data_IF_767399129928
#
_entry.id   IF_767399129928
#
_cell.length_a   1.000
_cell.length_b   1.000
_cell.length_c   1.000
_cell.angle_alpha   90.00
_cell.angle_beta   90.00
_cell.angle_gamma   90.00
#
_symmetry.space_group_name_H-M   'P 1'
#
loop_
_entity.id
_entity.type
_entity.pdbx_description
1 polymer ?
#
# COMPACT_ATOMS: atom_id res chain seq x y z
N UNK A 1 37.17 -34.79 17.54
CA UNK A 1 36.55 -34.99 15.94
C UNK A 1 34.87 -34.40 15.83
N UNK A 2 35.34 -33.05 15.44
CA UNK A 2 33.82 -32.51 15.30
C UNK A 2 33.18 -33.26 13.94
N UNK A 3 31.83 -33.36 14.80
CA UNK A 3 30.87 -33.40 13.43
C UNK A 3 30.67 -32.27 12.70
N UNK A 4 30.44 -32.04 11.33
CA UNK A 4 29.92 -30.84 10.46
C UNK A 4 28.18 -31.30 10.38
N UNK A 5 27.38 -29.94 10.31
CA UNK A 5 26.01 -30.27 9.93
C UNK A 5 25.19 -30.20 8.72
N UNK A 6 24.22 -31.15 8.91
CA UNK A 6 23.51 -31.52 7.74
C UNK A 6 23.06 -29.96 6.86
N UNK A 7 22.69 -29.66 5.35
CA UNK A 7 21.87 -28.40 5.04
C UNK A 7 20.64 -29.20 4.59
N UNK A 8 20.23 -28.29 5.00
CA UNK A 8 18.08 -28.90 4.48
C UNK A 8 17.72 -27.74 3.59
N UNK A 9 18.29 -27.29 2.72
CA UNK A 9 17.40 -26.42 1.77
C UNK A 9 17.42 -26.54 0.09
N UNK A 10 17.59 -27.51 -0.13
CA UNK A 10 17.89 -28.13 -1.84
C UNK A 10 16.78 -28.62 -2.42
N UNK A 11 15.59 -29.57 -1.67
CA UNK A 11 15.16 -30.66 -2.83
C UNK A 11 13.24 -30.14 -2.67
N UNK A 12 13.04 -28.51 -2.72
CA UNK A 12 11.57 -28.16 -2.63
C UNK A 12 11.31 -27.49 -3.73
N UNK A 13 12.33 -27.00 -4.59
CA UNK A 13 12.25 -25.71 -5.88
C UNK A 13 12.57 -26.66 -6.85
N UNK A 14 12.29 -28.13 -7.25
CA UNK A 14 12.99 -28.35 -8.43
C UNK A 14 11.36 -29.31 -9.31
N UNK A 15 10.66 -29.55 -8.85
CA UNK A 15 8.98 -29.86 -9.59
C UNK A 15 8.27 -28.49 -9.73
N UNK A 16 7.74 -27.52 -10.66
CA UNK A 16 6.65 -27.38 -11.12
C UNK A 16 7.57 -26.24 -12.34
N UNK A 17 8.51 -26.05 -13.35
CA UNK A 17 9.00 -24.84 -13.91
C UNK A 17 8.11 -25.17 -15.49
N UNK A 18 8.10 -26.27 -16.04
CA UNK A 18 6.90 -26.34 -17.11
C UNK A 18 5.01 -25.80 -16.97
N UNK A 19 5.23 -24.50 -17.74
CA UNK A 19 4.36 -24.15 -17.79
C UNK A 19 4.01 -22.66 -17.75
N UNK A 20 4.60 -21.32 -17.83
CA UNK A 20 4.63 -20.38 -18.28
C UNK A 20 5.29 -19.56 -19.36
N UNK A 21 4.11 -18.61 -19.88
CA UNK A 21 4.32 -17.97 -20.90
C UNK A 21 5.47 -16.57 -20.87
N UNK A 22 6.07 -15.89 -22.01
CA UNK A 22 6.28 -15.07 -22.21
C UNK A 22 6.78 -13.83 -22.09
N UNK A 23 6.65 -13.19 -20.39
CA UNK A 23 6.06 -12.11 -19.89
C UNK A 23 6.83 -12.27 -18.52
N UNK A 24 7.71 -12.79 -18.27
CA UNK A 24 8.61 -13.54 -17.06
C UNK A 24 9.80 -12.52 -16.53
N UNK A 25 10.65 -12.00 -17.88
CA UNK A 25 12.08 -11.96 -18.23
C UNK A 25 12.45 -10.76 -16.91
N UNK A 26 11.35 -9.84 -16.88
CA UNK A 26 12.19 -8.48 -15.84
C UNK A 26 12.09 -9.07 -14.47
N UNK A 27 11.47 -10.19 -13.93
CA UNK A 27 11.03 -9.93 -12.57
C UNK A 27 12.64 -10.82 -11.74
N UNK A 28 13.38 -11.61 -12.43
CA UNK A 28 14.50 -12.16 -12.22
C UNK A 28 14.97 -11.63 -11.55
N UNK A 29 15.49 -10.28 -12.65
CA UNK A 29 16.69 -9.58 -12.41
C UNK A 29 16.53 -8.86 -11.22
N UNK A 30 15.34 -8.46 -10.66
CA UNK A 30 15.35 -7.69 -9.22
C UNK A 30 15.50 -8.67 -8.10
N UNK A 31 14.99 -9.69 -8.28
CA UNK A 31 14.93 -10.98 -7.04
C UNK A 31 16.22 -11.42 -6.88
N UNK A 32 17.23 -11.49 -7.79
CA UNK A 32 18.69 -11.89 -7.64
C UNK A 32 19.65 -10.70 -6.81
N UNK A 33 19.47 -9.43 -7.37
CA UNK A 33 20.17 -8.53 -6.84
C UNK A 33 19.95 -8.20 -5.22
N UNK A 34 19.22 -8.56 -4.72
CA UNK A 34 18.79 -8.95 -2.80
C UNK A 34 19.20 -9.82 -1.95
N UNK A 35 19.99 -10.51 -2.74
CA UNK A 35 20.25 -11.98 -2.03
C UNK A 35 22.33 -11.99 -1.61
N UNK A 36 22.83 -11.48 -2.51
CA UNK A 36 24.27 -11.03 -2.38
C UNK A 36 25.38 -9.81 -2.41
N UNK A 37 25.08 -10.01 -0.54
CA UNK A 37 27.06 -10.11 -0.41
C UNK A 37 27.51 -8.98 1.47
N UNK A 38 28.22 -10.05 2.37
CA UNK A 38 27.95 -9.28 3.65
C UNK A 38 29.66 -9.20 3.08
N UNK A 39 29.65 -7.83 3.56
CA UNK A 39 31.65 -7.21 3.63
C UNK A 39 32.14 -6.59 3.67
N UNK A 40 32.74 -5.26 4.19
CA UNK A 40 33.64 -4.45 4.45
C UNK A 40 33.54 -2.94 3.91
N UNK A 41 33.38 -2.45 5.26
CA UNK A 41 33.36 -0.67 5.21
C UNK A 41 34.58 -0.44 5.50
N UNK A 42 35.08 0.38 4.57
CA UNK A 42 35.88 1.53 4.69
C UNK A 42 35.59 3.20 3.81
N UNK A 43 35.68 4.17 4.68
CA UNK A 43 34.85 5.12 4.42
C UNK A 43 35.23 6.27 3.24
N UNK A 44 34.80 6.08 2.35
CA UNK A 44 34.39 7.00 1.26
C UNK A 44 33.14 7.35 0.65
N UNK A 45 32.42 8.36 0.70
CA UNK A 45 30.95 8.65 0.07
C UNK A 45 30.37 7.81 -0.15
N UNK A 46 29.34 6.56 0.03
CA UNK A 46 28.47 5.86 -0.61
C UNK A 46 27.79 6.50 -1.25
N UNK A 47 27.71 7.07 -2.38
CA UNK A 47 26.37 6.94 -3.53
C UNK A 47 26.45 6.02 -3.84
N UNK A 48 25.28 5.26 -3.58
CA UNK A 48 24.59 4.09 -4.13
C UNK A 48 24.31 4.51 -6.12
N UNK A 49 25.12 4.09 -6.41
CA UNK A 49 24.41 4.07 -8.21
C UNK A 49 23.93 2.95 -8.55
N UNK A 50 22.06 3.08 -8.88
CA UNK A 50 21.44 2.31 -9.27
C UNK A 50 21.73 2.93 -10.98
N UNK A 51 22.97 2.19 -11.58
CA UNK A 51 22.35 1.96 -12.66
C UNK A 51 22.80 1.30 -13.58
N UNK A 52 22.43 0.91 -14.76
CA UNK A 52 22.43 -1.04 -15.62
C UNK A 52 23.97 -0.88 -16.02
N UNK A 53 24.85 -1.76 -16.08
CA UNK A 53 25.97 -2.26 -16.50
C UNK A 53 25.66 -1.51 -18.22
N UNK A 54 26.37 -0.46 -18.67
CA UNK A 54 26.26 -0.17 -20.16
C UNK A 54 25.77 1.14 -20.79
N UNK A 55 25.25 1.22 -19.86
CA UNK A 55 25.11 3.14 -20.79
C UNK A 55 25.82 4.11 -19.66
N UNK A 56 26.49 4.82 -20.40
CA UNK A 56 27.09 5.94 -19.80
C UNK A 56 26.25 6.74 -20.54
N UNK A 57 24.94 7.21 -19.40
CA UNK A 57 24.17 8.62 -20.00
C UNK A 57 25.04 9.39 -18.80
N UNK A 58 24.95 10.97 -18.91
CA UNK A 58 25.47 12.21 -18.30
C UNK A 58 24.27 11.38 -17.56
N UNK A 59 24.24 12.46 -16.10
CA UNK A 59 23.38 11.82 -14.72
C UNK A 59 22.12 13.26 -15.18
N UNK A 60 22.67 14.30 -15.90
CA UNK A 60 21.22 14.98 -17.09
C UNK A 60 20.23 14.49 -17.90
N UNK A 61 21.01 13.61 -18.63
CA UNK A 61 20.43 12.53 -19.45
C UNK A 61 19.20 11.63 -18.76
N UNK A 62 20.12 10.87 -17.47
CA UNK A 62 19.21 10.17 -16.86
C UNK A 62 18.29 10.80 -15.68
N UNK A 63 18.17 12.05 -15.58
CA UNK A 63 17.45 12.73 -14.88
C UNK A 63 16.73 13.45 -16.11
N UNK A 64 16.20 13.10 -17.14
CA UNK A 64 15.42 13.81 -18.21
C UNK A 64 14.73 12.51 -18.68
N UNK A 65 15.56 11.45 -18.69
CA UNK A 65 14.94 10.20 -18.89
C UNK A 65 13.90 9.51 -18.35
N UNK A 66 13.98 9.68 -16.85
CA UNK A 66 13.05 9.39 -15.77
C UNK A 66 11.88 10.44 -16.19
N UNK A 67 10.58 9.27 -16.05
CA UNK A 67 8.98 10.02 -16.80
C UNK A 67 8.95 10.51 -15.27
N UNK A 68 8.41 11.81 -16.12
CA UNK A 68 7.83 12.76 -15.12
C UNK A 68 6.62 12.71 -14.41
N UNK A 69 6.21 13.82 -13.49
CA UNK A 69 4.83 13.45 -12.95
C UNK A 69 3.60 14.35 -13.93
N UNK A 70 4.22 14.79 -14.51
CA UNK A 70 3.34 15.50 -16.07
C UNK A 70 3.11 14.79 -16.78
N UNK A 71 3.88 13.73 -17.30
CA UNK A 71 3.98 12.65 -18.12
C UNK A 71 2.86 11.18 -18.04
N UNK A 72 2.73 11.32 -16.71
CA UNK A 72 2.07 10.66 -16.08
C UNK A 72 0.76 10.78 -15.92
N UNK A 73 0.62 12.10 -15.94
CA UNK A 73 -0.77 12.59 -15.91
C UNK A 73 -1.45 12.99 -17.23
N UNK A 74 -0.39 13.16 -18.07
CA UNK A 74 -1.06 12.99 -19.32
C UNK A 74 -1.47 11.77 -19.69
N UNK A 75 -0.96 10.35 -19.65
CA UNK A 75 -0.97 9.06 -19.82
C UNK A 75 -2.35 8.80 -19.11
N UNK A 76 -2.48 9.22 -18.13
CA UNK A 76 -3.76 9.42 -16.41
C UNK A 76 -4.96 9.99 -17.58
N UNK A 77 -4.73 11.25 -18.35
CA UNK A 77 -5.75 12.19 -18.97
C UNK A 77 -6.72 10.99 -19.84
N UNK A 78 -6.14 10.45 -20.44
CA UNK A 78 -6.22 9.44 -21.85
C UNK A 78 -6.76 8.37 -21.26
N UNK A 79 -6.21 7.42 -20.20
CA UNK A 79 -7.13 6.47 -19.20
C UNK A 79 -8.23 7.43 -18.67
N UNK A 80 -8.39 8.35 -18.56
CA UNK A 80 -10.38 8.89 -17.79
C UNK A 80 -10.97 9.17 -18.80
N UNK A 81 -10.14 9.99 -19.99
CA UNK A 81 -11.23 9.67 -21.24
C UNK A 81 -11.87 8.05 -22.01
N UNK A 82 -11.10 7.22 -22.18
CA UNK A 82 -11.51 6.16 -22.18
C UNK A 82 -12.50 5.62 -21.66
N UNK A 83 -11.91 5.96 -19.83
CA UNK A 83 -13.28 5.46 -18.78
C UNK A 83 -14.54 6.11 -18.82
N UNK A 84 -14.11 6.90 -19.51
CA UNK A 84 -15.70 8.09 -19.55
C UNK A 84 -16.31 7.77 -20.25
N UNK A 85 -16.00 7.22 -21.53
CA UNK A 85 -16.55 6.43 -22.74
C UNK A 85 -17.04 5.57 -22.58
N UNK A 86 -16.14 4.28 -21.54
CA UNK A 86 -16.97 2.64 -21.37
C UNK A 86 -18.21 3.39 -20.47
N UNK A 87 -17.72 3.96 -19.08
CA UNK A 87 -19.26 4.36 -18.50
C UNK A 87 -20.46 4.84 -19.20
N UNK A 88 -20.48 5.87 -20.17
CA UNK A 88 -21.43 6.03 -20.80
C UNK A 88 -21.83 5.00 -21.76
N UNK A 89 -21.10 4.24 -22.31
CA UNK A 89 -21.85 2.72 -23.18
C UNK A 89 -22.07 1.62 -22.10
N UNK A 90 -22.32 1.73 -20.45
CA UNK A 90 -22.67 1.01 -20.05
C UNK A 90 -21.99 0.05 -19.78
N UNK A 91 -20.56 -0.03 -20.12
CA UNK A 91 -19.92 -1.23 -20.37
C UNK A 91 -18.67 -1.24 -18.57
N UNK A 92 -19.02 -0.23 -17.51
CA UNK A 92 -18.47 -0.65 -16.53
C UNK A 92 -19.58 0.51 -15.31
N UNK A 93 -20.00 -0.16 -14.23
CA UNK A 93 -21.00 -0.13 -13.23
C UNK A 93 -20.28 -0.32 -11.93
N UNK A 94 -21.25 -0.21 -10.63
CA UNK A 94 -21.19 -0.84 -9.78
C UNK A 94 -20.51 -2.06 -9.78
N UNK A 95 -19.51 -1.96 -8.66
CA UNK A 95 -18.41 -3.18 -8.06
C UNK A 95 -18.23 -3.72 -6.97
N UNK A 96 -18.27 -4.65 -6.64
CA UNK A 96 -18.05 -4.93 -4.77
C UNK A 96 -17.10 -5.37 -4.43
N UNK A 97 -16.28 -4.22 -3.75
CA UNK A 97 -15.03 -4.55 -3.06
C UNK A 97 -15.52 -5.65 -2.37
N UNK A 98 -13.86 -6.70 -2.22
CA UNK A 98 -13.75 -7.40 -1.21
C UNK A 98 -11.91 -7.17 -0.49
N UNK A 99 -12.17 -7.61 0.60
CA UNK A 99 -10.78 -7.76 1.10
C UNK A 99 -11.64 -9.07 2.86
N UNK A 100 -10.68 -9.92 2.94
CA UNK A 100 -10.39 -11.00 4.19
C UNK A 100 -8.93 -10.93 4.66
N UNK A 101 -8.79 -10.83 6.21
CA UNK A 101 -8.20 -10.92 7.14
C UNK A 101 -8.19 -12.42 7.79
N UNK A 102 -7.14 -13.12 7.93
CA UNK A 102 -7.01 -14.16 9.09
C UNK A 102 -5.41 -13.99 9.96
N UNK A 103 -5.93 -13.98 10.92
CA UNK A 103 -4.92 -14.36 12.00
C UNK A 103 -4.24 -15.69 12.18
N UNK A 104 -2.69 -14.89 12.03
CA UNK A 104 -1.40 -16.00 12.05
C UNK A 104 -1.36 -16.95 13.49
N UNK A 105 -1.74 -18.43 14.11
CA UNK A 105 -2.27 -18.87 15.04
C UNK A 105 -1.12 -18.73 16.16
N UNK A 106 0.16 -18.32 16.19
CA UNK A 106 0.87 -18.74 16.97
C UNK A 106 1.61 -16.80 17.32
N UNK A 107 1.43 -16.04 16.38
CA UNK A 107 1.65 -14.73 16.61
C UNK A 107 0.58 -13.45 16.67
N UNK A 108 -0.61 -14.58 16.38
CA UNK A 108 -1.57 -12.89 15.66
C UNK A 108 -1.62 -12.12 15.03
N UNK A 109 -0.58 -12.10 14.03
CA UNK A 109 -0.18 -11.23 12.84
C UNK A 109 -1.39 -11.37 11.87
N UNK A 110 -1.57 -10.54 11.52
CA UNK A 110 -3.00 -10.39 10.28
C UNK A 110 -2.62 -10.01 9.32
N UNK A 111 -2.79 -11.48 8.54
CA UNK A 111 -2.63 -11.37 7.01
C UNK A 111 -3.73 -10.97 6.35
N UNK A 112 -4.16 -10.07 5.48
CA UNK A 112 -4.87 -9.00 4.92
C UNK A 112 -4.95 -9.24 3.51
N UNK A 113 -5.85 -10.17 3.01
CA UNK A 113 -6.24 -10.58 1.49
C UNK A 113 -6.48 -9.65 0.48
N UNK A 114 -6.44 -9.04 -0.44
CA UNK A 114 -7.77 -7.87 -1.65
C UNK A 114 -7.04 -8.16 -3.00
N UNK A 115 -7.86 -9.16 -3.42
CA UNK A 115 -7.58 -10.00 -5.00
C UNK A 115 -6.42 -10.34 -4.58
N UNK A 116 -5.38 -10.23 -5.18
CA UNK A 116 -4.26 -11.07 -5.70
C UNK A 116 -2.74 -10.53 -4.85
N UNK A 117 -3.21 -9.28 -3.41
CA UNK A 117 -2.29 -8.69 -3.25
C UNK A 117 -2.54 -9.36 -1.83
N UNK A 118 -1.51 -8.70 -1.13
CA UNK A 118 -1.13 -9.38 0.29
C UNK A 118 -0.64 -7.89 0.75
N UNK A 119 -1.63 -7.66 2.49
CA UNK A 119 -0.83 -6.87 3.19
C UNK A 119 -0.82 -7.14 4.77
N UNK A 120 0.54 -7.54 5.03
CA UNK A 120 1.01 -7.61 6.63
C UNK A 120 -0.07 -6.39 8.02
N UNK A 121 -1.00 -6.84 8.85
CA UNK A 121 -0.96 -5.99 9.69
C UNK A 121 -0.51 -6.43 11.21
N UNK A 122 -0.17 -5.88 12.29
CA UNK A 122 0.54 -6.30 13.49
C UNK A 122 0.40 -5.52 14.26
N UNK A 123 0.45 -5.30 15.77
CA UNK A 123 0.76 -4.78 16.65
C UNK A 123 2.36 -4.41 17.34
N UNK A 124 2.17 -3.36 17.79
CA UNK A 124 3.71 -2.70 18.80
C UNK A 124 3.25 -4.21 19.95
N UNK A 125 5.01 -4.02 20.39
CA UNK A 125 4.99 -4.85 21.40
C UNK A 125 4.47 -5.36 22.42
N UNK A 126 4.27 -3.68 22.86
CA UNK A 126 3.25 -3.83 24.16
C UNK A 126 2.13 -4.28 24.12
N UNK A 127 1.49 -4.69 22.89
CA UNK A 127 0.42 -5.14 22.47
C UNK A 127 0.27 -6.39 21.88
N UNK A 128 1.16 -7.49 22.28
CA UNK A 128 1.55 -8.42 21.95
C UNK A 128 1.88 -8.90 20.53
N UNK A 129 2.22 -7.75 19.92
CA UNK A 129 2.86 -7.74 18.43
C UNK A 129 4.07 -8.14 18.29
N UNK A 130 4.41 -8.01 16.88
CA UNK A 130 6.01 -8.22 16.47
C UNK A 130 6.25 -7.21 15.75
N UNK A 131 5.58 -6.05 15.92
CA UNK A 131 5.86 -4.58 14.92
C UNK A 131 6.45 -5.02 13.03
N UNK A 132 5.75 -6.64 13.03
CA UNK A 132 6.02 -6.42 11.60
C UNK A 132 5.23 -5.67 10.40
N UNK A 133 4.71 -4.83 10.71
CA UNK A 133 3.07 -4.16 10.13
C UNK A 133 2.61 -2.99 10.44
N UNK A 134 1.89 -2.00 9.58
CA UNK A 134 1.06 -1.14 10.29
C UNK A 134 -0.23 -1.77 11.14
N UNK A 135 -0.41 -1.49 12.37
CA UNK A 135 -2.35 -1.44 13.26
C UNK A 135 -3.26 -0.90 11.74
N UNK A 136 -4.20 -1.20 12.21
CA UNK A 136 -4.94 -1.14 11.84
C UNK A 136 -5.90 0.24 11.77
N UNK A 137 -5.64 1.38 12.33
CA UNK A 137 -5.53 2.69 12.50
C UNK A 137 -4.40 3.17 11.62
N UNK A 138 -3.45 3.02 11.62
CA UNK A 138 -2.37 3.07 10.58
C UNK A 138 -2.67 2.94 9.26
N UNK A 139 -3.17 1.20 9.45
CA UNK A 139 -3.70 1.49 7.64
C UNK A 139 -4.67 2.29 7.15
N UNK A 140 -5.76 2.59 7.92
CA UNK A 140 -6.88 3.40 7.68
C UNK A 140 -6.08 4.74 7.25
N UNK A 141 -5.41 5.29 7.60
CA UNK A 141 -4.27 6.65 7.39
C UNK A 141 -3.69 6.77 6.13
N UNK A 142 -2.79 5.44 5.89
CA UNK A 142 -2.57 5.45 4.16
C UNK A 142 -3.10 4.76 3.73
N UNK A 143 -4.42 4.30 3.34
CA UNK A 143 -5.94 4.49 2.95
C UNK A 143 -5.94 5.57 2.55
N UNK A 144 -6.28 6.75 3.45
CA UNK A 144 -6.63 8.21 3.22
C UNK A 144 -5.81 8.76 2.54
N UNK A 145 -4.24 8.71 3.00
CA UNK A 145 -3.55 9.58 2.46
C UNK A 145 -3.21 8.77 0.84
N UNK A 146 -3.15 7.92 0.75
CA UNK A 146 -3.52 7.51 -0.91
C UNK A 146 -4.32 7.87 -1.58
N UNK A 147 -5.64 7.75 -1.03
CA UNK A 147 -6.66 8.40 -1.86
C UNK A 147 -6.85 9.71 -1.86
N UNK A 148 -6.20 10.63 -1.40
CA UNK A 148 -5.74 11.83 -1.37
C UNK A 148 -5.23 12.43 -2.55
N UNK A 149 -3.53 11.56 -2.50
CA UNK A 149 -3.17 11.41 -3.77
C UNK A 149 -3.58 11.24 -5.17
N UNK A 150 -4.26 9.68 -5.10
CA UNK A 150 -4.67 9.51 -6.28
C UNK A 150 -5.88 10.54 -6.63
N UNK A 151 -6.29 11.08 -5.80
CA UNK A 151 -7.41 11.66 -6.23
C UNK A 151 -7.29 13.08 -6.81
N UNK A 152 -6.10 14.05 -5.87
CA UNK A 152 -5.32 15.05 -6.58
C UNK A 152 -4.70 14.56 -8.41
N UNK A 153 -3.97 13.16 -8.36
CA UNK A 153 -3.97 12.95 -10.04
C UNK A 153 -4.66 13.04 -10.34
N UNK A 154 -5.58 12.27 -10.41
CA UNK A 154 -6.98 12.26 -11.33
C UNK A 154 -7.35 13.36 -11.60
N UNK A 155 -7.52 14.60 -10.64
CA UNK A 155 -8.23 15.71 -11.07
C UNK A 155 -7.35 16.60 -11.71
N UNK A 156 -6.25 16.77 -11.38
CA UNK A 156 -4.82 17.63 -11.93
C UNK A 156 -4.79 17.04 -13.64
N UNK A 157 -4.78 15.72 -13.98
CA UNK A 157 -4.67 15.40 -15.34
C UNK A 157 -5.85 15.66 -15.83
N UNK A 158 -6.63 15.47 -15.09
CA UNK A 158 -8.51 15.93 -15.93
C UNK A 158 -8.67 17.41 -15.63
N UNK A 159 -8.06 18.33 -15.45
CA UNK A 159 -8.12 19.96 -15.86
C UNK A 159 -7.03 20.59 -16.35
N UNK A 160 -6.06 19.69 -16.48
CA UNK A 160 -4.77 19.97 -17.42
C UNK A 160 -3.87 20.79 -16.36
N UNK A 161 -3.69 20.57 -15.34
CA UNK A 161 -2.75 21.11 -13.87
C UNK A 161 -1.26 20.33 -13.80
N UNK A 162 -0.60 21.11 -14.33
CA UNK A 162 0.71 20.01 -14.39
C UNK A 162 1.16 20.14 -12.85
N UNK A 163 1.83 18.98 -12.18
CA UNK A 163 2.45 18.75 -11.21
C UNK A 163 3.74 18.29 -11.05
N UNK A 164 4.67 19.09 -10.78
CA UNK A 164 6.45 17.67 -10.74
C UNK A 164 6.18 17.41 -9.60
N UNK A 165 5.49 17.84 -8.46
CA UNK A 165 5.66 16.72 -7.31
C UNK A 165 4.50 16.94 -6.57
N UNK A 166 4.25 15.65 -5.51
CA UNK A 166 2.87 15.47 -4.72
C UNK A 166 3.14 14.49 -3.64
N UNK A 167 2.74 15.27 -2.82
CA UNK A 167 2.82 14.74 -1.41
C UNK A 167 1.51 14.44 -0.65
N UNK A 168 1.17 13.49 0.39
CA UNK A 168 -0.09 13.71 1.35
C UNK A 168 0.18 13.08 2.41
N UNK A 169 0.25 13.87 3.73
CA UNK A 169 0.60 13.19 5.33
C UNK A 169 -0.98 13.26 5.99
N UNK A 170 -0.88 12.22 6.53
CA UNK A 170 -2.11 12.11 7.18
C UNK A 170 -1.75 11.71 8.27
N UNK A 171 -2.30 12.48 9.79
CA UNK A 171 -1.86 11.96 11.34
C UNK A 171 -3.62 12.23 11.59
N UNK A 172 -3.34 11.36 12.66
CA UNK A 172 -4.51 11.41 13.83
C UNK A 172 -4.25 10.99 15.26
N UNK A 173 -5.11 11.53 16.12
CA UNK A 173 -4.75 10.81 17.38
C UNK A 173 -5.21 9.80 17.69
N UNK A 174 -4.68 8.69 18.63
CA UNK A 174 -5.10 7.72 19.39
C UNK A 174 -4.47 7.74 20.82
N UNK A 175 -5.91 7.31 21.90
CA UNK A 175 -5.42 7.19 22.78
C UNK A 175 -5.59 5.77 23.21
N UNK A 176 -4.53 4.58 23.47
CA UNK A 176 -4.36 3.43 24.37
C UNK A 176 -4.84 3.21 25.52
N UNK A 177 -5.71 4.51 26.42
CA UNK A 177 -6.56 4.16 27.36
C UNK A 177 -7.84 3.29 27.02
N UNK A 178 -8.21 4.33 25.63
CA UNK A 178 -10.04 3.75 25.82
C UNK A 178 -10.55 2.72 25.70
N UNK A 179 -11.16 2.39 26.32
CA UNK A 179 -12.51 1.28 27.16
C UNK A 179 -11.27 0.52 27.96
N UNK A 180 -10.79 1.13 28.51
CA UNK A 180 -10.17 0.73 30.12
C UNK A 180 -10.97 1.29 31.30
N UNK A 181 -11.21 0.58 32.17
CA UNK A 181 -11.82 1.08 33.49
C UNK A 181 -11.20 2.37 33.83
N UNK A 182 -12.45 3.31 34.10
CA UNK A 182 -11.94 4.88 34.38
C UNK A 182 -11.82 5.83 32.92
N UNK A 183 -11.69 4.80 31.96
CA UNK A 183 -11.39 5.60 30.56
C UNK A 183 -12.24 5.19 29.59
N UNK A 184 -13.71 5.56 29.83
CA UNK A 184 -14.55 4.71 28.91
C UNK A 184 -15.33 5.72 28.33
N UNK A 185 -15.12 7.15 28.74
CA UNK A 185 -15.27 8.04 27.94
C UNK A 185 -14.85 8.60 26.43
N UNK A 186 -13.32 7.58 26.62
CA UNK A 186 -12.28 8.12 25.75
C UNK A 186 -13.12 7.67 24.33
N UNK A 187 -12.58 8.06 22.74
CA UNK A 187 -13.45 6.81 21.97
C UNK A 187 -12.66 6.13 21.51
N UNK A 188 -12.76 5.42 21.13
CA UNK A 188 -11.87 3.69 20.96
C UNK A 188 -11.27 3.90 19.20
N UNK A 189 -11.74 4.76 18.77
CA UNK A 189 -11.57 5.21 17.49
C UNK A 189 -10.30 6.25 16.92
N UNK A 190 -9.63 6.33 15.95
CA UNK A 190 -8.54 7.56 15.84
C UNK A 190 -9.57 8.78 15.82
N UNK A 191 -9.34 10.21 16.56
CA UNK A 191 -9.62 11.57 16.42
C UNK A 191 -8.75 12.31 15.85
N UNK A 192 -9.27 13.47 15.33
CA UNK A 192 -8.23 14.51 15.24
C UNK A 192 -7.65 14.25 13.72
N UNK A 193 -8.26 13.63 13.00
CA UNK A 193 -7.65 13.05 11.75
C UNK A 193 -7.50 14.44 10.95
N UNK A 194 -6.00 14.70 10.39
CA UNK A 194 -5.41 15.74 9.91
C UNK A 194 -4.83 15.20 8.70
N UNK A 195 -4.87 16.07 7.31
CA UNK A 195 -3.85 16.04 6.60
C UNK A 195 -3.40 17.20 5.52
N UNK A 196 -1.98 17.01 5.42
CA UNK A 196 -1.43 18.05 4.92
C UNK A 196 -0.73 17.35 3.48
N UNK A 197 -1.20 17.89 2.31
CA UNK A 197 -0.98 18.39 0.67
C UNK A 197 0.17 18.95 0.64
N UNK A 198 1.30 18.60 0.07
CA UNK A 198 2.49 19.20 -0.58
C UNK A 198 2.57 18.89 -1.78
N UNK A 199 2.43 20.19 -2.65
CA UNK A 199 3.04 19.97 -4.30
C UNK A 199 3.78 21.16 -4.81
N UNK A 200 4.59 21.03 -5.52
CA UNK A 200 5.36 21.90 -6.29
C UNK A 200 4.54 21.54 -7.77
N UNK A 201 3.93 23.12 -8.48
CA UNK A 201 3.49 23.10 -9.73
C UNK A 201 3.60 24.87 -10.38
N UNK A 202 3.92 24.38 -11.86
CA UNK A 202 3.88 25.84 -12.50
C UNK A 202 2.64 26.43 -12.14
N UNK A 203 1.40 26.03 -11.82
CA UNK A 203 0.13 26.52 -12.31
C UNK A 203 0.01 27.45 -11.68
N UNK A 204 -1.24 28.10 -11.63
CA UNK A 204 -1.71 29.90 -10.65
C UNK A 204 -1.92 29.34 -9.59
N UNK A 205 -2.22 29.98 -8.86
CA UNK A 205 -2.59 29.62 -7.32
C UNK A 205 -4.28 29.34 -7.40
N UNK A 206 -5.02 30.13 -8.55
CA UNK A 206 -6.18 30.09 -8.61
C UNK A 206 -6.45 28.43 -9.03
N UNK A 207 -6.20 27.83 -10.11
CA UNK A 207 -6.15 26.59 -10.50
C UNK A 207 -5.76 25.70 -9.37
N UNK A 208 -4.65 25.95 -8.77
CA UNK A 208 -4.69 24.85 -7.68
C UNK A 208 -5.18 24.61 -6.44
N UNK A 209 -6.08 26.19 -5.85
CA UNK A 209 -7.59 25.85 -5.20
C UNK A 209 -8.78 25.54 -6.00
N UNK A 210 -8.71 25.24 -7.44
CA UNK A 210 -9.84 24.89 -7.78
C UNK A 210 -9.95 23.33 -7.95
N UNK A 211 -8.53 22.99 -8.04
CA UNK A 211 -7.86 21.68 -7.62
C UNK A 211 -8.48 21.01 -6.47
N UNK A 212 -7.72 21.70 -5.51
CA UNK A 212 -8.32 21.30 -4.29
C UNK A 212 -9.62 20.93 -3.73
N UNK A 213 -10.13 22.12 -3.77
CA UNK A 213 -12.06 22.77 -4.13
C UNK A 213 -12.60 21.01 -4.43
N UNK A 214 -11.93 20.82 -5.63
CA UNK A 214 -12.69 19.53 -6.17
C UNK A 214 -11.86 18.48 -5.59
N UNK A 215 -10.65 18.21 -4.98
CA UNK A 215 -10.64 16.74 -4.18
C UNK A 215 -10.72 16.99 -3.46
N UNK A 216 -11.41 17.94 -2.63
CA UNK A 216 -12.36 17.77 -1.27
C UNK A 216 -13.52 17.55 -1.41
N UNK A 217 -14.48 17.92 -2.28
CA UNK A 217 -15.75 17.38 -2.79
C UNK A 217 -15.47 15.64 -3.41
N UNK A 218 -14.62 15.09 -3.90
CA UNK A 218 -14.55 14.29 -4.55
C UNK A 218 -13.95 13.18 -3.86
N UNK A 219 -13.22 12.99 -2.83
CA UNK A 219 -12.08 11.97 -2.65
C UNK A 219 -12.99 11.71 -1.75
N UNK A 220 -13.15 9.95 -2.30
CA UNK A 220 -14.13 8.48 -1.92
C UNK A 220 -13.93 8.26 -0.16
N UNK A 221 -12.61 8.28 0.07
CA UNK A 221 -12.34 8.14 1.51
C UNK A 221 -11.96 9.30 2.50
N UNK A 222 -12.20 10.15 1.88
CA UNK A 222 -11.92 11.39 2.78
C UNK A 222 -13.52 11.67 3.08
N UNK A 223 -14.71 11.28 2.53
CA UNK A 223 -15.84 12.04 2.71
C UNK A 223 -16.98 10.77 2.96
N UNK A 224 -16.17 9.86 3.51
CA UNK A 224 -16.66 8.59 3.84
C UNK A 224 -16.15 8.82 5.59
N UNK A 225 -14.75 9.13 5.39
CA UNK A 225 -14.35 9.60 7.02
C UNK A 225 -15.26 10.64 7.82
N UNK A 226 -15.46 11.61 7.31
CA UNK A 226 -15.89 13.29 6.96
C UNK A 226 -17.42 13.04 7.38
N UNK A 227 -18.57 11.74 6.93
CA UNK A 227 -19.93 11.53 6.87
C UNK A 227 -20.34 10.01 7.65
N UNK A 228 -19.24 9.16 7.44
CA UNK A 228 -19.48 8.43 8.27
C UNK A 228 -20.34 7.37 7.21
N UNK A 229 -20.54 6.41 7.26
CA UNK A 229 -21.53 4.83 6.65
C UNK A 229 -22.06 4.15 7.26
N UNK A 230 -23.13 3.71 7.30
CA UNK A 230 -23.89 2.50 8.17
C UNK A 230 -22.72 1.22 7.81
N UNK A 231 -22.09 0.41 8.96
CA UNK A 231 -21.76 -1.06 8.77
C UNK A 231 -22.31 -1.74 9.31
N UNK A 232 -22.53 -2.73 9.02
CA UNK A 232 -23.24 -4.19 9.50
C UNK A 232 -22.63 -4.96 9.53
N UNK A 233 -22.65 -5.93 10.55
CA UNK A 233 -22.29 -7.17 11.36
C UNK A 233 -22.75 -8.46 11.45
N UNK A 234 -22.29 -9.71 11.19
CA UNK A 234 -22.27 -10.28 11.57
C UNK A 234 -21.53 -11.70 11.96
N UNK A 235 -22.17 -12.70 12.98
CA UNK A 235 -21.09 -14.11 13.45
C UNK A 235 -21.70 -15.24 12.96
N UNK A 236 -21.36 -15.35 12.63
CA UNK A 236 -20.98 -17.45 12.29
C UNK A 236 -20.12 -18.18 13.09
N UNK A 237 -20.60 -18.24 14.18
CA UNK A 237 -19.73 -19.63 15.50
C UNK A 237 -19.96 -20.56 15.48
N UNK A 238 -18.37 -21.86 15.47
CA UNK A 238 -18.66 -23.02 15.11
C UNK A 238 -17.61 -23.53 16.34
N UNK A 239 -18.85 -24.51 16.97
CA UNK A 239 -17.78 -24.93 18.06
C UNK A 239 -16.70 -26.53 17.44
N UNK A 240 -15.73 -26.50 17.84
CA UNK A 240 -14.74 -27.56 17.59
C UNK A 240 -16.01 -28.98 17.86
N UNK A 241 -15.86 -30.25 16.50
CA UNK A 241 -16.74 -31.12 16.87
C UNK A 241 -15.73 -31.65 17.98
N UNK A 242 -16.58 -32.78 18.82
CA UNK A 242 -15.60 -33.62 19.97
C UNK A 242 -15.43 -34.68 19.32
N UNK A 243 -13.96 -34.95 19.00
CA UNK A 243 -13.97 -36.85 18.35
C UNK A 243 -13.92 -36.66 19.50
N UNK A 244 -15.23 -38.00 19.92
CA UNK A 244 -15.23 -39.29 20.73
C UNK A 244 -13.98 -40.47 20.52
N UNK A 245 -12.57 -40.14 20.69
CA UNK A 245 -12.16 -41.83 20.41
C UNK A 245 -13.05 -42.54 22.09
N UNK A 246 -13.78 -43.45 20.68
CA UNK A 246 -14.43 -44.44 21.66
C UNK A 246 -12.77 -45.55 21.87
N UNK A 247 -12.19 -45.68 22.88
CA UNK A 247 -11.58 -46.82 23.50
C UNK A 247 -12.44 -48.06 23.57
N UNK A 248 -12.39 -48.53 22.74
CA UNK A 248 -12.09 -50.36 23.14
C UNK A 248 -11.21 -51.10 23.46
#
# INVERSE_FOLDING_TARGET
>A
MFHSPVDFNNEIFERHADAWDDHTASYRAVLAALVASPGSVSGEETAVRFGHPGIGLDNREYYQAMTTLNEYLRQKREALLDRRVRVRNGELGAVTLKASASAEGRSGVRRIRIRDFQVISDSPHDFAGYNLGPSSPELLLGALSSCLTHTFLIHASDQGVPLESLHAEVSATIDARAGAEGYEDIPVYPQDINYLVTLVSPASTADIARLQATVEKLCPILNLLKRGNEVRGQLDHQQPGHQITSAD
#
